data_IF_444632184619
#
_entry.id   IF_444632184619
#
_cell.length_a   1.000
_cell.length_b   1.000
_cell.length_c   1.000
_cell.angle_alpha   90.00
_cell.angle_beta   90.00
_cell.angle_gamma   90.00
#
_symmetry.space_group_name_H-M   'P 1'
#
loop_
_entity.id
_entity.type
_entity.pdbx_description
1 polymer ?
#
# COMPACT_ATOMS: atom_id res chain seq x y z
N UNK A 1 7.75 -1.69 26.64
CA UNK A 1 8.24 -0.18 25.69
C UNK A 1 7.27 0.34 25.43
N UNK A 2 5.77 0.51 26.43
CA UNK A 2 5.03 0.88 25.63
C UNK A 2 5.15 2.69 25.37
N UNK A 3 4.74 2.53 23.80
CA UNK A 3 4.64 4.17 23.01
C UNK A 3 3.49 4.76 23.81
N UNK A 4 4.19 5.65 24.15
CA UNK A 4 2.56 6.77 25.24
C UNK A 4 2.47 7.72 24.27
N UNK A 5 1.15 7.17 23.06
CA UNK A 5 0.78 7.84 22.37
C UNK A 5 0.71 9.46 22.54
N UNK A 6 1.32 10.20 22.42
CA UNK A 6 0.49 12.02 22.36
C UNK A 6 0.08 12.14 21.37
N UNK A 7 -1.28 12.54 22.17
CA UNK A 7 -2.55 13.24 20.86
C UNK A 7 -2.13 15.23 21.01
N UNK A 8 -2.15 14.69 19.70
CA UNK A 8 -1.39 16.51 19.10
C UNK A 8 -2.42 16.92 18.53
N UNK A 9 -2.55 18.14 18.46
CA UNK A 9 -4.10 18.85 17.48
C UNK A 9 -2.89 18.85 16.12
N UNK A 10 -3.51 18.68 15.31
CA UNK A 10 -3.40 18.84 13.46
C UNK A 10 -2.60 19.98 13.37
N UNK A 11 -1.52 20.00 12.39
CA UNK A 11 -0.83 21.76 11.74
C UNK A 11 -1.19 21.27 10.53
N UNK A 12 -0.38 22.16 9.87
CA UNK A 12 -0.57 22.50 8.23
C UNK A 12 0.07 21.42 7.86
N UNK A 13 1.18 20.99 8.02
CA UNK A 13 1.72 19.38 7.71
C UNK A 13 0.75 18.20 7.52
N UNK A 14 0.01 18.30 8.38
CA UNK A 14 -1.05 17.20 8.37
C UNK A 14 -2.14 17.35 7.46
N UNK A 15 -2.17 18.75 7.84
CA UNK A 15 -3.34 18.76 6.50
C UNK A 15 -3.04 18.90 5.41
N UNK A 16 -1.45 18.99 4.69
CA UNK A 16 -1.55 18.83 3.46
C UNK A 16 -1.12 17.30 3.03
N UNK A 17 -1.15 16.29 4.10
CA UNK A 17 -0.74 14.70 3.97
C UNK A 17 -2.38 14.70 3.80
N UNK A 18 -3.49 14.88 4.62
CA UNK A 18 -4.59 14.01 4.51
C UNK A 18 -5.63 15.24 3.34
N UNK A 19 -5.14 16.33 2.14
CA UNK A 19 -5.12 16.76 1.18
C UNK A 19 -4.93 15.57 -0.08
N UNK A 20 -3.53 15.42 0.47
CA UNK A 20 -3.31 14.12 -0.81
C UNK A 20 -3.48 12.86 -0.49
N UNK A 21 -4.01 12.52 0.79
CA UNK A 21 -4.58 11.08 0.89
C UNK A 21 -5.90 11.27 0.45
N UNK A 22 -7.20 12.22 0.41
CA UNK A 22 -8.05 12.50 -0.13
C UNK A 22 -7.96 12.79 -1.98
N UNK A 23 -6.98 13.49 -2.49
CA UNK A 23 -6.80 13.38 -3.58
C UNK A 23 -6.63 11.98 -4.52
N UNK A 24 -5.78 10.89 -3.61
CA UNK A 24 -5.64 9.83 -3.91
C UNK A 24 -6.63 8.73 -4.08
N UNK A 25 -7.65 9.07 -3.27
CA UNK A 25 -8.65 8.46 -3.47
C UNK A 25 -9.61 8.55 -4.48
N UNK A 26 -9.83 9.89 -4.65
CA UNK A 26 -10.88 10.47 -5.70
C UNK A 26 -10.35 10.33 -7.05
N UNK A 27 -8.66 10.21 -7.33
CA UNK A 27 -7.94 10.73 -8.30
C UNK A 27 -6.50 9.20 -8.51
N UNK A 28 -6.97 8.18 -8.57
CA UNK A 28 -5.84 7.15 -7.90
C UNK A 28 -5.15 6.68 -9.38
N UNK A 29 -5.02 7.76 -10.19
CA UNK A 29 -3.87 7.70 -11.30
C UNK A 29 -3.08 9.08 -10.96
N UNK A 30 -3.39 9.63 -10.11
CA UNK A 30 -1.96 10.94 -9.62
C UNK A 30 -1.39 10.15 -8.73
N UNK A 31 -0.37 9.69 -9.07
CA UNK A 31 0.52 8.77 -7.86
C UNK A 31 0.85 9.90 -6.60
N UNK A 32 0.84 8.60 -5.62
CA UNK A 32 0.91 9.53 -4.25
C UNK A 32 2.61 9.98 -3.81
N UNK A 33 2.78 10.79 -3.58
CA UNK A 33 4.26 11.66 -3.03
C UNK A 33 4.16 11.48 -1.86
N UNK A 34 3.82 11.12 -0.51
CA UNK A 34 3.81 10.67 1.12
C UNK A 34 4.36 9.82 0.91
N UNK A 35 5.22 10.22 2.37
CA UNK A 35 5.55 9.34 3.20
C UNK A 35 5.54 8.06 3.42
N UNK A 36 5.55 6.75 2.49
CA UNK A 36 5.06 5.45 2.60
C UNK A 36 4.93 4.74 3.93
N UNK A 37 5.07 4.88 5.16
CA UNK A 37 5.28 3.44 6.53
C UNK A 37 4.35 2.52 6.46
N UNK A 38 4.76 1.13 5.16
CA UNK A 38 4.27 0.27 5.53
C UNK A 38 4.85 -0.49 6.95
N UNK A 39 3.84 -0.36 7.56
CA UNK A 39 3.82 -1.49 8.82
C UNK A 39 3.39 -3.01 8.65
N UNK A 40 4.57 -3.78 8.12
CA UNK A 40 4.44 -5.29 7.99
C UNK A 40 6.00 -6.49 7.92
N UNK A 41 5.26 -7.40 7.40
CA UNK A 41 7.19 -8.52 7.14
C UNK A 41 7.71 -8.21 6.46
N UNK A 42 8.75 -8.33 6.10
CA UNK A 42 9.36 -8.02 5.21
C UNK A 42 8.66 -8.70 3.62
N UNK A 43 8.35 -9.77 3.54
CA UNK A 43 7.61 -9.89 2.53
C UNK A 43 6.16 -8.92 2.30
N UNK A 44 5.37 -8.88 2.85
CA UNK A 44 4.58 -7.84 3.03
C UNK A 44 4.86 -6.74 2.90
N UNK A 45 6.06 -6.02 3.29
CA UNK A 45 6.44 -4.55 2.91
C UNK A 45 6.60 -4.93 1.09
N UNK A 46 7.54 -6.13 0.75
CA UNK A 46 8.10 -5.98 -0.76
C UNK A 46 6.69 -5.94 -1.64
N UNK A 47 5.13 -6.71 -1.10
CA UNK A 47 4.71 -6.95 -1.96
C UNK A 47 3.48 -5.66 -2.10
N UNK A 48 3.58 -5.15 -1.30
CA UNK A 48 2.77 -3.75 -1.03
C UNK A 48 3.48 -2.36 -2.24
N UNK A 49 4.90 -2.52 -1.63
CA UNK A 49 5.43 -1.57 -2.66
C UNK A 49 5.50 -2.36 -4.31
N UNK A 50 5.62 -3.25 -4.49
CA UNK A 50 5.65 -3.65 -5.66
C UNK A 50 3.94 -3.51 -6.54
N UNK A 51 2.72 -3.51 -5.30
CA UNK A 51 1.53 -3.45 -6.33
C UNK A 51 1.06 -1.99 -6.00
N UNK A 52 2.04 -1.23 -5.53
CA UNK A 52 1.61 0.34 -5.67
C UNK A 52 2.47 1.19 -7.15
N UNK A 53 3.07 -0.08 -7.67
CA UNK A 53 3.86 0.51 -8.95
C UNK A 53 2.33 -0.09 -10.17
N UNK A 54 1.60 -0.75 -9.89
CA UNK A 54 0.62 -1.53 -11.25
C UNK A 54 0.26 -0.46 -11.61
N UNK A 55 -0.18 -0.15 -12.77
CA UNK A 55 -0.78 1.25 -13.26
C UNK A 55 -2.93 1.19 -12.96
N UNK A 56 -3.19 2.11 -12.56
CA UNK A 56 -4.23 2.29 -12.96
C UNK A 56 -5.22 1.52 -13.65
N UNK A 57 -6.52 0.88 -13.62
CA UNK A 57 -7.41 -0.01 -14.42
C UNK A 57 -6.40 -1.04 -15.04
N UNK A 58 -5.86 -1.74 -14.17
CA UNK A 58 -4.82 -3.12 -14.85
C UNK A 58 -5.02 -3.93 -13.44
N UNK A 59 -5.50 -5.10 -13.63
CA UNK A 59 -5.43 -6.08 -12.94
C UNK A 59 -4.27 -7.53 -13.20
N UNK A 60 -4.26 -8.07 -12.07
CA UNK A 60 -3.23 -9.36 -12.24
C UNK A 60 -3.38 -10.35 -11.10
N UNK A 61 -3.35 -11.60 -11.86
CA UNK A 61 -3.50 -12.92 -10.35
C UNK A 61 -2.36 -12.72 -9.75
N UNK A 62 -2.83 -12.95 -8.22
CA UNK A 62 -1.88 -13.46 -7.20
C UNK A 62 -0.30 -14.32 -7.92
N UNK A 63 -0.86 -15.24 -8.53
CA UNK A 63 0.16 -15.86 -9.37
C UNK A 63 1.01 -15.32 -10.36
N UNK A 64 0.55 -14.53 -11.39
CA UNK A 64 1.57 -13.79 -11.99
C UNK A 64 2.07 -13.13 -11.53
N UNK A 65 1.83 -12.33 -10.51
CA UNK A 65 2.43 -11.25 -9.52
C UNK A 65 3.21 -11.93 -8.49
N UNK A 66 3.09 -12.80 -8.17
CA UNK A 66 4.83 -13.75 -7.39
C UNK A 66 5.47 -14.15 -8.32
N UNK A 67 5.33 -14.59 -9.42
CA UNK A 67 6.28 -14.54 -10.34
C UNK A 67 6.64 -13.14 -10.80
N UNK A 68 6.10 -12.27 -11.08
CA UNK A 68 7.05 -11.09 -11.42
C UNK A 68 8.15 -10.64 -10.28
N UNK A 69 7.66 -10.56 -9.00
CA UNK A 69 8.37 -10.39 -7.77
C UNK A 69 8.91 -11.40 -7.38
N UNK A 70 9.53 -12.64 -8.49
CA UNK A 70 9.99 -13.16 -8.03
C UNK A 70 10.53 -14.52 -6.93
N UNK A 71 8.74 -14.64 -6.60
CA UNK A 71 8.72 -15.59 -5.80
C UNK A 71 7.51 -17.11 -6.21
N UNK A 72 8.19 -17.09 -7.61
CA UNK A 72 6.64 -17.78 -8.31
C UNK A 72 5.70 -18.99 -7.29
N UNK A 73 5.99 -19.66 -6.48
CA UNK A 73 5.20 -20.31 -5.32
C UNK A 73 4.92 -19.74 -4.71
N UNK A 74 4.80 -18.23 -4.74
CA UNK A 74 3.96 -17.41 -3.19
C UNK A 74 2.75 -17.11 -3.47
N UNK A 75 1.80 -17.47 -4.49
CA UNK A 75 0.36 -17.09 -4.72
C UNK A 75 -0.13 -16.88 -3.75
N UNK A 76 -0.28 -18.20 -2.45
CA UNK A 76 -1.14 -17.96 -1.33
C UNK A 76 -0.53 -16.74 -0.88
N UNK A 77 0.96 -16.46 -0.26
CA UNK A 77 1.09 -15.85 0.57
C UNK A 77 1.27 -14.22 0.00
N UNK A 78 1.43 -14.15 -0.92
CA UNK A 78 0.42 -12.60 -1.61
C UNK A 78 -0.74 -12.61 -1.42
N UNK A 79 -1.80 -13.23 -1.92
CA UNK A 79 -3.00 -13.36 -1.50
C UNK A 79 -3.08 -12.94 0.10
N UNK A 80 -2.55 -13.50 0.87
CA UNK A 80 -2.39 -13.15 2.33
C UNK A 80 -1.98 -11.62 2.77
N UNK A 81 -1.04 -10.70 1.97
CA UNK A 81 -0.31 -9.87 2.14
C UNK A 81 -1.01 -8.98 1.87
N UNK A 82 -1.84 -9.06 0.80
CA UNK A 82 -3.27 -8.09 -0.11
C UNK A 82 -4.24 -8.25 1.36
N UNK A 83 -4.81 -9.16 1.68
CA UNK A 83 -5.50 -9.20 2.91
C UNK A 83 -5.08 -8.54 4.34
N UNK A 84 -4.10 -8.84 4.59
CA UNK A 84 -3.41 -7.93 5.27
C UNK A 84 -2.96 -6.54 5.29
N UNK A 85 -3.06 -5.79 4.17
CA UNK A 85 -2.85 -4.22 3.76
C UNK A 85 -3.47 -3.37 4.38
N UNK A 86 -3.40 -2.22 5.30
CA UNK A 86 -4.36 -1.49 6.08
C UNK A 86 -4.21 -0.31 5.31
N UNK A 87 -3.28 -0.01 4.07
CA UNK A 87 -3.61 0.90 3.17
C UNK A 87 -3.92 0.78 1.57
N UNK A 88 -5.20 0.23 1.47
CA UNK A 88 -5.46 -0.80 0.46
C UNK A 88 -5.64 -0.05 -1.05
N UNK A 89 -5.77 1.59 -1.15
CA UNK A 89 -5.67 2.16 -1.93
C UNK A 89 -4.26 2.76 -2.86
N UNK A 90 -3.41 3.17 -1.69
CA UNK A 90 -2.10 3.59 -1.58
C UNK A 90 -1.37 2.00 -2.53
N UNK A 91 -1.63 1.12 -1.23
CA UNK A 91 -0.44 -0.43 -1.69
C UNK A 91 -1.13 -1.10 -3.07
N UNK A 92 -2.48 -0.50 -3.59
CA UNK A 92 -3.44 -1.29 -4.65
C UNK A 92 -3.75 -2.65 -4.53
N UNK A 93 -3.79 -2.87 -3.47
CA UNK A 93 -4.06 -4.58 -3.33
C UNK A 93 -5.47 -5.57 -3.65
N UNK A 94 -6.07 -4.70 -4.29
CA UNK A 94 -7.26 -5.11 -4.87
C UNK A 94 -7.20 -4.88 -6.44
N UNK A 95 -6.09 -4.72 -7.04
CA UNK A 95 -5.34 -5.36 -8.37
C UNK A 95 -4.67 -7.03 -8.79
N UNK A 96 -4.45 -7.45 -7.20
CA UNK A 96 -3.70 -8.58 -7.26
C UNK A 96 -4.94 -9.76 -6.84
#
# INVERSE_FOLDING_TARGET
MILVRNIVQDDMEFADWLDEVVGLIDTPDVGMSLPSDFQGTAFQRRVWEALSLLPTGTTVSCGEFASAIGSPTSARAVAQACAANRVAVAASCHRA
#
